data_IF_323135292033
#
_entry.id   IF_323135292033
#
_cell.length_a   1.000
_cell.length_b   1.000
_cell.length_c   1.000
_cell.angle_alpha   90.00
_cell.angle_beta   90.00
_cell.angle_gamma   90.00
#
_symmetry.space_group_name_H-M   'P 1'
#
loop_
_entity.id
_entity.type
_entity.pdbx_description
1 polymer ?
#
# COMPACT_ATOMS: atom_id res chain seq x y z
N UNK A 1 2.90 16.72 -11.36
CA UNK A 1 3.31 16.82 -10.16
C UNK A 1 2.73 18.15 -9.43
N UNK A 2 1.91 17.80 -8.39
CA UNK A 2 1.27 18.54 -7.87
C UNK A 2 1.25 20.33 -7.18
N UNK A 3 0.76 21.37 -7.98
CA UNK A 3 1.19 22.47 -7.52
C UNK A 3 1.47 23.27 -5.91
N UNK A 4 0.53 22.24 -5.39
CA UNK A 4 0.67 22.39 -3.98
C UNK A 4 1.86 21.92 -3.35
N UNK A 5 2.84 21.36 -3.93
CA UNK A 5 3.80 20.60 -3.69
C UNK A 5 5.17 21.55 -3.79
N UNK A 6 4.79 22.04 -4.20
CA UNK A 6 6.06 23.54 -4.74
C UNK A 6 6.11 24.93 -3.99
N UNK A 7 7.04 25.29 -3.96
CA UNK A 7 6.81 26.73 -3.45
C UNK A 7 5.95 27.72 -4.39
N UNK A 8 4.80 28.50 -4.12
CA UNK A 8 3.96 29.55 -4.89
C UNK A 8 4.94 30.60 -5.14
N UNK A 9 3.86 31.46 -5.26
CA UNK A 9 4.76 32.95 -5.88
C UNK A 9 5.32 33.46 -4.83
N UNK A 10 4.54 33.79 -3.54
CA UNK A 10 5.24 34.15 -2.14
C UNK A 10 6.25 33.39 -1.79
N UNK A 11 6.52 31.72 -2.32
CA UNK A 11 8.20 31.26 -1.42
C UNK A 11 7.21 30.39 -0.36
N UNK A 12 5.88 30.18 -0.18
CA UNK A 12 5.37 29.32 0.85
C UNK A 12 5.15 28.12 -0.04
N UNK A 13 5.44 26.87 0.42
CA UNK A 13 4.20 25.70 0.37
C UNK A 13 3.19 25.25 0.67
N UNK A 14 2.09 25.46 -0.64
CA UNK A 14 0.71 25.83 0.07
C UNK A 14 0.34 24.42 0.85
N UNK A 15 1.02 23.28 0.50
CA UNK A 15 0.40 22.19 1.31
C UNK A 15 0.80 22.34 2.90
N UNK A 16 2.58 22.81 2.83
CA UNK A 16 2.74 22.75 4.65
C UNK A 16 1.78 23.73 5.12
N UNK A 17 1.49 25.13 4.25
CA UNK A 17 1.11 26.10 4.72
C UNK A 17 -0.67 26.09 5.71
N UNK A 18 -1.16 24.99 4.43
CA UNK A 18 -2.79 24.55 4.64
C UNK A 18 -2.62 23.83 5.67
N UNK A 19 -1.67 22.89 5.80
CA UNK A 19 -1.41 21.74 6.99
C UNK A 19 -0.97 22.53 8.53
N UNK A 20 -0.70 23.48 8.42
CA UNK A 20 -0.51 24.33 9.55
C UNK A 20 -1.64 25.38 9.97
N UNK A 21 -2.16 25.44 8.78
CA UNK A 21 -3.58 26.68 9.30
C UNK A 21 -4.69 25.68 9.42
N UNK A 22 -4.58 24.64 8.96
CA UNK A 22 -6.07 23.85 9.83
C UNK A 22 -5.49 22.87 10.87
N UNK A 23 -4.57 23.04 11.78
CA UNK A 23 -4.03 22.83 12.97
C UNK A 23 -4.45 24.05 13.64
N UNK A 24 -3.56 24.92 13.60
CA UNK A 24 -4.05 26.00 14.30
C UNK A 24 -5.54 26.98 14.40
N UNK A 25 -6.30 26.72 12.93
CA UNK A 25 -7.16 27.75 13.07
C UNK A 25 -8.49 26.90 13.14
N UNK A 26 -8.77 25.22 13.07
CA UNK A 26 -9.27 24.98 13.07
C UNK A 26 -9.65 23.64 14.06
N UNK A 27 -8.74 22.82 13.82
CA UNK A 27 -8.04 21.49 15.40
C UNK A 27 -8.20 22.12 16.61
N UNK A 28 -7.19 22.49 16.78
CA UNK A 28 -6.63 23.41 17.99
C UNK A 28 -7.83 23.98 18.72
N UNK A 29 -8.33 25.31 18.11
CA UNK A 29 -9.77 25.73 18.59
C UNK A 29 -10.83 25.08 18.62
N UNK A 30 -11.28 23.85 18.07
CA UNK A 30 -12.52 23.00 18.33
C UNK A 30 -12.06 22.61 19.27
N UNK A 31 -10.96 21.82 19.92
CA UNK A 31 -10.86 21.14 20.93
C UNK A 31 -10.45 21.97 22.22
N UNK A 32 -10.11 23.21 22.07
CA UNK A 32 -10.15 24.29 23.14
C UNK A 32 -11.08 24.68 23.64
N UNK A 33 -12.52 24.42 22.79
CA UNK A 33 -13.92 24.82 22.78
C UNK A 33 -14.63 23.53 23.31
N UNK A 34 -14.26 22.48 23.25
CA UNK A 34 -14.77 21.20 23.93
C UNK A 34 -13.86 20.51 24.38
N UNK A 35 -13.36 20.77 25.87
CA UNK A 35 -12.02 20.47 26.82
C UNK A 35 -13.00 18.61 27.36
N UNK A 36 -13.87 18.54 27.09
CA UNK A 36 -14.08 16.64 27.85
C UNK A 36 -13.85 16.30 26.37
N UNK A 37 -13.60 16.61 25.05
CA UNK A 37 -13.36 15.90 24.12
C UNK A 37 -12.01 15.38 24.63
N UNK A 38 -11.74 13.99 23.75
CA UNK A 38 -10.66 13.26 23.53
C UNK A 38 -9.64 13.67 22.45
N UNK A 39 -9.07 14.43 22.43
CA UNK A 39 -7.91 14.78 21.37
C UNK A 39 -7.49 13.35 20.43
N UNK A 40 -7.83 13.17 19.25
CA UNK A 40 -7.12 12.39 18.39
C UNK A 40 -5.56 12.30 18.31
N UNK A 41 -4.57 11.78 17.84
CA UNK A 41 -3.64 11.69 17.32
C UNK A 41 -3.31 11.99 16.04
N UNK A 42 -2.60 13.49 16.28
CA UNK A 42 -2.79 14.07 14.34
C UNK A 42 -1.21 13.47 13.99
N UNK A 43 -1.80 13.14 12.58
CA UNK A 43 -0.47 12.33 11.48
C UNK A 43 -0.23 13.19 10.65
N UNK A 44 0.68 13.54 10.14
CA UNK A 44 0.71 14.76 8.75
C UNK A 44 1.20 14.09 8.04
N UNK A 45 1.00 14.40 6.33
CA UNK A 45 1.63 13.68 5.09
C UNK A 45 0.27 12.95 4.86
N UNK A 46 0.42 11.34 4.27
CA UNK A 46 0.10 10.53 3.47
C UNK A 46 1.06 10.45 2.42
N UNK A 47 2.47 10.51 2.77
CA UNK A 47 3.41 10.70 1.65
C UNK A 47 3.63 9.36 1.12
N UNK A 48 3.40 9.43 -0.26
CA UNK A 48 3.81 7.99 -1.21
C UNK A 48 5.05 8.13 -1.69
N UNK A 49 5.51 7.18 -1.90
CA UNK A 49 7.01 6.47 -2.71
C UNK A 49 7.75 7.52 -2.28
N UNK A 50 8.51 7.67 -1.08
CA UNK A 50 9.32 8.32 0.04
C UNK A 50 10.78 7.50 -0.82
N UNK A 51 11.12 6.03 -1.12
CA UNK A 51 12.19 5.79 -1.69
C UNK A 51 12.56 6.36 -3.06
N UNK A 52 12.06 7.53 -3.63
CA UNK A 52 12.19 7.91 -5.27
C UNK A 52 13.06 9.11 -4.32
N UNK A 53 14.03 10.09 -5.44
CA UNK A 53 14.72 10.49 -5.18
C UNK A 53 14.15 11.44 -5.13
N UNK A 54 13.26 12.03 -6.39
CA UNK A 54 12.18 13.13 -6.84
C UNK A 54 11.34 13.44 -5.63
N UNK A 55 11.00 12.70 -5.07
CA UNK A 55 9.63 12.28 -3.87
C UNK A 55 10.71 13.26 -2.91
N UNK A 56 11.49 13.06 -2.32
CA UNK A 56 12.49 13.01 -0.97
C UNK A 56 13.46 14.35 -0.95
N UNK A 57 12.86 15.06 -2.64
CA UNK A 57 13.63 16.37 -3.30
C UNK A 57 12.41 17.31 -2.88
N UNK A 58 10.79 17.09 -2.68
CA UNK A 58 9.52 17.87 -2.76
C UNK A 58 9.95 18.79 -1.37
N UNK A 59 9.69 20.20 -1.73
CA UNK A 59 9.43 21.16 -0.79
C UNK A 59 8.50 21.21 0.16
N UNK A 60 7.04 20.31 -0.11
CA UNK A 60 6.58 19.82 0.95
C UNK A 60 6.91 18.60 2.19
N UNK A 61 7.61 17.46 1.27
CA UNK A 61 7.85 17.01 2.19
C UNK A 61 8.98 17.12 3.06
N UNK A 62 9.98 18.06 2.96
CA UNK A 62 10.71 18.45 3.86
C UNK A 62 10.21 19.39 4.44
N UNK A 63 9.31 20.32 4.54
CA UNK A 63 8.41 21.09 5.13
C UNK A 63 7.33 20.55 5.84
N UNK A 64 6.96 19.29 5.43
CA UNK A 64 5.72 18.31 6.34
C UNK A 64 6.70 17.72 7.49
N UNK A 65 7.76 16.95 7.40
CA UNK A 65 8.74 16.54 7.56
C UNK A 65 9.41 17.22 8.98
N UNK A 66 10.01 18.39 8.81
CA UNK A 66 9.83 19.79 9.61
C UNK A 66 8.77 20.06 10.88
N UNK A 67 7.87 20.51 10.23
CA UNK A 67 6.25 20.82 10.82
C UNK A 67 5.96 19.92 12.06
N UNK A 68 5.90 18.21 11.65
CA UNK A 68 6.32 17.03 12.44
C UNK A 68 7.14 16.77 13.23
N UNK A 69 8.54 17.78 13.33
CA UNK A 69 8.99 17.57 14.18
C UNK A 69 9.27 18.86 15.48
N UNK A 70 8.85 19.60 14.88
CA UNK A 70 8.78 20.95 15.57
C UNK A 70 7.34 21.30 16.74
N UNK A 71 6.30 20.86 15.70
CA UNK A 71 4.91 21.19 16.52
C UNK A 71 4.81 19.79 17.11
N UNK A 72 4.74 20.38 18.87
CA UNK A 72 4.09 19.33 19.29
C UNK A 72 2.48 18.96 19.56
N UNK A 73 1.79 19.67 18.46
CA UNK A 73 0.81 19.19 18.42
C UNK A 73 0.45 18.12 17.80
N UNK A 74 1.02 17.65 16.98
CA UNK A 74 1.65 16.54 15.61
C UNK A 74 2.48 15.64 16.18
N UNK A 75 1.95 14.36 16.51
CA UNK A 75 2.51 13.13 16.98
C UNK A 75 3.07 12.20 15.85
N UNK A 76 3.29 12.63 14.87
CA UNK A 76 3.87 12.14 14.06
C UNK A 76 3.79 12.15 12.08
N UNK A 77 4.64 10.78 11.37
CA UNK A 77 4.02 11.29 10.08
C UNK A 77 3.58 10.09 9.54
N UNK A 78 2.52 10.25 8.53
CA UNK A 78 1.58 9.29 7.68
C UNK A 78 2.58 8.98 6.56
N UNK A 79 2.87 7.78 6.05
CA UNK A 79 3.67 7.42 4.89
C UNK A 79 2.66 6.32 4.13
N UNK A 80 2.83 6.54 2.90
CA UNK A 80 2.02 5.14 2.03
C UNK A 80 3.56 4.15 1.27
N UNK A 81 3.01 3.16 1.79
CA UNK A 81 4.15 2.42 1.01
C UNK A 81 3.36 1.17 -0.56
N UNK A 82 3.49 1.55 -1.55
CA UNK A 82 3.09 0.73 -2.76
C UNK A 82 4.09 0.39 -3.12
N UNK A 83 5.07 -0.48 -3.15
CA UNK A 83 6.09 -0.75 -3.84
C UNK A 83 6.32 -1.64 -4.41
N UNK A 84 7.45 -1.43 -5.65
CA UNK A 84 8.17 -3.00 -6.01
C UNK A 84 9.15 -3.74 -5.50
N UNK A 85 9.96 -3.40 -4.15
CA UNK A 85 10.63 -4.29 -4.23
C UNK A 85 10.88 -3.92 -2.48
N UNK A 86 12.07 -4.59 -1.62
CA UNK A 86 11.77 -4.86 -0.29
C UNK A 86 12.97 -3.65 -0.27
N UNK A 87 13.82 -3.35 -1.33
CA UNK A 87 14.95 -2.28 -1.16
C UNK A 87 13.62 -0.80 -1.04
N UNK A 88 12.81 -0.77 -1.98
CA UNK A 88 12.21 0.48 -1.86
C UNK A 88 11.14 0.73 -0.34
N UNK A 89 10.94 -0.35 0.19
CA UNK A 89 10.73 -0.16 1.50
C UNK A 89 11.46 0.83 2.66
N UNK A 90 12.84 -0.39 2.34
CA UNK A 90 13.86 0.11 3.56
C UNK A 90 14.62 1.50 2.86
N UNK A 91 14.46 2.01 1.86
CA UNK A 91 14.54 3.17 1.58
C UNK A 91 13.69 4.32 2.02
N UNK A 92 12.16 3.99 1.56
CA UNK A 92 11.12 4.69 2.15
C UNK A 92 11.55 5.11 3.99
N UNK A 93 11.52 3.94 4.42
CA UNK A 93 11.58 4.17 6.31
C UNK A 93 13.05 4.58 6.54
N UNK A 94 14.11 4.82 5.94
CA UNK A 94 15.62 5.05 6.44
C UNK A 94 15.47 6.67 5.95
N UNK A 95 15.19 6.80 4.98
CA UNK A 95 14.71 8.37 4.30
C UNK A 95 14.05 9.14 6.19
N UNK A 96 12.86 8.35 6.23
CA UNK A 96 11.70 9.41 7.19
C UNK A 96 12.58 9.14 8.30
N UNK A 97 13.59 8.22 9.39
CA UNK A 97 14.26 8.15 10.04
C UNK A 97 15.28 8.80 10.23
N UNK A 98 16.13 9.08 9.25
CA UNK A 98 16.89 10.37 9.06
C UNK A 98 16.55 11.84 9.47
N UNK A 99 15.30 11.96 9.13
CA UNK A 99 14.80 12.98 9.02
C UNK A 99 14.03 13.01 10.55
N UNK A 100 13.52 12.08 10.88
CA UNK A 100 12.34 12.27 12.16
C UNK A 100 12.97 11.30 12.83
N UNK A 101 13.72 10.89 13.77
CA UNK A 101 14.35 10.16 14.75
C UNK A 101 13.86 9.89 15.44
N UNK A 102 12.42 10.24 16.42
CA UNK A 102 11.87 9.98 17.36
C UNK A 102 10.33 9.53 17.41
N UNK A 103 9.97 10.59 16.04
CA UNK A 103 8.44 10.55 16.41
C UNK A 103 8.04 9.27 15.36
N UNK A 104 6.50 8.98 15.71
CA UNK A 104 5.87 7.78 15.16
C UNK A 104 5.73 8.05 13.98
N UNK A 105 5.57 6.51 13.31
CA UNK A 105 5.45 6.29 11.64
C UNK A 105 3.90 5.90 11.75
N UNK A 106 2.38 6.18 11.04
CA UNK A 106 1.98 5.60 10.88
C UNK A 106 1.76 5.09 9.23
N UNK A 107 1.46 4.24 8.95
CA UNK A 107 1.34 3.33 7.28
C UNK A 107 -0.12 2.89 7.09
N UNK A 108 -1.04 3.82 6.86
CA UNK A 108 -2.53 3.47 6.62
C UNK A 108 -2.55 2.89 5.05
N UNK A 109 -1.70 2.87 4.49
CA UNK A 109 -2.14 2.26 3.04
C UNK A 109 -0.36 1.63 2.34
N UNK A 110 -0.50 0.03 2.01
CA UNK A 110 0.58 -0.44 1.72
C UNK A 110 0.58 -1.68 0.59
N UNK A 111 1.08 -1.57 -0.02
CA UNK A 111 0.76 -2.79 -1.34
C UNK A 111 1.91 -3.16 -2.05
N UNK A 112 1.49 -3.84 -2.50
CA UNK A 112 2.37 -4.46 -4.02
C UNK A 112 2.12 -4.24 -5.69
N UNK A 113 0.90 -2.90 -5.39
CA UNK A 113 0.67 -2.13 -6.36
C UNK A 113 1.19 -2.29 -7.70
N UNK A 114 2.72 -1.26 -6.78
CA UNK A 114 3.45 -0.76 -8.48
C UNK A 114 4.43 -2.10 -9.03
N UNK A 115 4.51 -3.27 -8.30
CA UNK A 115 4.79 -4.39 -9.00
C UNK A 115 4.15 -5.12 -9.94
N UNK A 116 2.72 -5.32 -9.73
CA UNK A 116 1.88 -5.66 -10.28
C UNK A 116 1.68 -5.50 -11.45
N UNK A 117 1.65 -3.50 -11.64
CA UNK A 117 1.48 -3.01 -12.47
C UNK A 117 3.03 -3.21 -14.07
N UNK A 118 3.79 -3.35 -13.00
CA UNK A 118 5.62 -3.57 -13.81
C UNK A 118 4.88 -4.78 -14.42
N UNK A 119 4.40 -5.44 -14.26
CA UNK A 119 4.26 -7.15 -14.74
C UNK A 119 3.30 -7.40 -15.75
N UNK A 120 2.38 -6.42 -15.89
CA UNK A 120 1.15 -6.23 -16.60
C UNK A 120 0.98 -7.16 -18.08
N UNK A 121 2.45 -7.00 -18.73
CA UNK A 121 2.40 -6.73 -19.83
C UNK A 121 3.58 -8.19 -20.32
N UNK A 122 3.83 -8.84 -19.17
CA UNK A 122 4.76 -9.93 -18.89
C UNK A 122 3.93 -11.43 -19.63
N UNK A 123 3.89 -12.13 -20.60
CA UNK A 123 3.61 -13.08 -21.12
C UNK A 123 3.28 -14.44 -19.80
N UNK A 124 2.56 -15.07 -19.75
CA UNK A 124 2.22 -16.00 -18.81
C UNK A 124 3.48 -16.98 -18.96
N UNK A 125 4.13 -17.34 -20.32
CA UNK A 125 4.78 -18.14 -20.29
C UNK A 125 6.58 -17.40 -20.52
N UNK A 126 6.75 -16.42 -19.69
CA UNK A 126 7.30 -15.81 -20.08
C UNK A 126 9.11 -16.29 -19.14
N UNK A 127 8.94 -17.59 -18.35
CA UNK A 127 9.82 -18.55 -17.82
C UNK A 127 9.55 -20.07 -18.03
N UNK A 128 10.01 -20.79 -17.49
CA UNK A 128 9.71 -22.35 -17.63
C UNK A 128 8.71 -22.17 -16.55
N UNK A 129 8.56 -21.87 -15.43
CA UNK A 129 7.70 -22.30 -14.68
C UNK A 129 6.15 -21.43 -15.04
N UNK A 130 6.44 -20.23 -15.53
CA UNK A 130 4.88 -19.58 -16.06
C UNK A 130 4.84 -20.11 -17.36
N UNK A 131 5.06 -21.40 -18.40
CA UNK A 131 5.11 -22.25 -19.38
C UNK A 131 4.26 -23.31 -18.63
N UNK A 132 5.11 -24.13 -17.57
CA UNK A 132 4.58 -25.23 -16.85
C UNK A 132 2.73 -24.52 -16.16
N UNK A 133 2.87 -23.53 -15.84
CA UNK A 133 1.52 -23.02 -15.30
C UNK A 133 0.79 -22.93 -16.38
N UNK A 134 0.60 -22.35 -17.58
CA UNK A 134 0.40 -22.28 -19.12
C UNK A 134 -0.89 -23.40 -19.29
N UNK A 135 0.81 -24.44 -19.59
CA UNK A 135 0.20 -25.62 -19.70
C UNK A 135 -0.67 -26.29 -18.91
N UNK A 136 -0.68 -26.45 -17.76
CA UNK A 136 -1.40 -26.94 -16.40
C UNK A 136 -2.85 -26.45 -16.74
N UNK A 137 -3.06 -25.24 -17.34
CA UNK A 137 -4.61 -24.49 -16.98
C UNK A 137 -4.79 -24.02 -18.41
N UNK A 138 -4.32 -25.04 -19.47
CA UNK A 138 -4.28 -24.55 -20.60
C UNK A 138 -4.51 -23.36 -21.57
N UNK A 139 -3.67 -22.30 -20.99
CA UNK A 139 -3.29 -21.00 -21.10
C UNK A 139 -2.76 -20.62 -22.56
N UNK A 140 -3.22 -19.60 -23.46
CA UNK A 140 -2.12 -19.66 -24.35
C UNK A 140 -0.99 -19.10 -23.77
N UNK A 141 0.42 -19.16 -23.69
CA UNK A 141 1.71 -19.31 -23.17
C UNK A 141 2.37 -17.93 -23.32
N UNK A 142 1.71 -17.20 -24.22
CA UNK A 142 1.91 -16.00 -25.22
C UNK A 142 0.81 -14.96 -24.56
N UNK A 143 -0.25 -15.16 -23.43
CA UNK A 143 -1.01 -14.45 -23.09
C UNK A 143 -0.36 -13.72 -22.51
N UNK A 144 -0.17 -11.94 -22.68
CA UNK A 144 -0.32 -11.06 -21.95
C UNK A 144 -0.54 -11.37 -20.13
N UNK A 145 -0.14 -11.23 -18.75
CA UNK A 145 -1.14 -10.74 -17.70
C UNK A 145 -2.12 -9.91 -17.54
N UNK A 146 -2.03 -8.77 -18.18
CA UNK A 146 -3.68 -8.11 -18.53
C UNK A 146 -4.74 -8.47 -18.99
N UNK A 147 -4.64 -9.56 -19.87
CA UNK A 147 -5.51 -10.39 -20.46
C UNK A 147 -5.96 -11.48 -19.42
N UNK A 148 -5.09 -11.76 -18.71
CA UNK A 148 -5.07 -13.06 -17.97
C UNK A 148 -5.83 -12.71 -16.68
N UNK A 149 -5.92 -11.39 -16.12
CA UNK A 149 -6.66 -10.85 -15.08
C UNK A 149 -7.36 -10.25 -15.50
N UNK A 150 -7.99 -10.20 -16.62
CA UNK A 150 -9.41 -9.99 -17.19
C UNK A 150 -10.07 -11.05 -17.32
N UNK A 151 -9.44 -12.31 -17.65
CA UNK A 151 -10.60 -13.60 -17.32
C UNK A 151 -10.65 -13.74 -15.87
N UNK A 152 -9.46 -13.54 -15.24
CA UNK A 152 -10.09 -13.43 -13.00
C UNK A 152 -11.31 -12.68 -13.39
N UNK A 153 -11.02 -11.53 -13.45
CA UNK A 153 -11.81 -10.17 -13.25
C UNK A 153 -13.66 -10.70 -13.87
N UNK A 154 -13.26 -11.77 -14.85
CA UNK A 154 -14.59 -12.38 -15.41
C UNK A 154 -15.19 -13.33 -14.58
N UNK A 155 -14.81 -14.21 -13.60
CA UNK A 155 -14.83 -15.47 -13.13
C UNK A 155 -14.39 -16.13 -13.88
N UNK A 156 -13.55 -16.13 -14.95
CA UNK A 156 -13.22 -17.41 -15.52
C UNK A 156 -11.75 -18.30 -14.86
N UNK A 157 -11.54 -17.86 -14.19
CA UNK A 157 -10.22 -18.70 -13.30
C UNK A 157 -10.88 -19.13 -12.12
N UNK A 158 -10.38 -20.09 -11.57
CA UNK A 158 -10.01 -21.04 -10.47
C UNK A 158 -9.70 -20.62 -9.20
N UNK A 159 -9.64 -19.84 -7.86
CA UNK A 159 -8.40 -19.94 -7.11
C UNK A 159 -7.31 -20.73 -7.02
N UNK A 160 -7.54 -21.92 -7.37
CA UNK A 160 -6.28 -23.07 -7.50
C UNK A 160 -5.24 -22.20 -8.67
N UNK A 161 -5.71 -21.73 -10.01
CA UNK A 161 -5.31 -20.69 -10.75
C UNK A 161 -4.88 -19.81 -10.45
N UNK A 162 -5.93 -19.15 -9.94
CA UNK A 162 -5.14 -17.40 -9.21
C UNK A 162 -3.84 -18.11 -8.38
N UNK A 163 -3.73 -18.80 -7.44
CA UNK A 163 -2.63 -19.03 -6.45
C UNK A 163 -1.49 -19.91 -7.52
N UNK A 164 -1.71 -20.46 -8.34
CA UNK A 164 -0.75 -21.35 -8.67
C UNK A 164 -0.03 -20.12 -9.92
N UNK A 165 -0.49 -19.62 -10.59
CA UNK A 165 0.03 -18.29 -10.87
C UNK A 165 0.62 -17.62 -10.98
N UNK A 166 0.35 -16.69 -9.08
CA UNK A 166 1.47 -16.22 -8.83
C UNK A 166 2.47 -17.01 -8.44
N UNK A 167 2.76 -18.09 -7.75
CA UNK A 167 3.32 -19.07 -7.11
C UNK A 167 4.42 -19.43 -8.64
N UNK A 168 3.83 -19.04 -9.63
CA UNK A 168 5.24 -19.31 -11.03
C UNK A 168 5.98 -17.98 -11.29
N UNK A 169 5.53 -17.20 -10.77
CA UNK A 169 6.28 -15.59 -10.75
C UNK A 169 7.86 -15.62 -10.08
N UNK A 170 8.44 -15.15 -10.68
CA UNK A 170 10.21 -15.28 -10.09
C UNK A 170 10.00 -13.75 -9.42
N UNK A 171 9.33 -13.12 -9.82
CA UNK A 171 9.08 -11.96 -9.23
C UNK A 171 8.28 -11.30 -8.08
N UNK A 172 7.11 -12.82 -7.60
CA UNK A 172 5.96 -12.47 -6.91
C UNK A 172 6.66 -12.58 -5.72
N UNK A 173 7.00 -11.54 -4.17
CA UNK A 173 7.07 -12.14 -2.97
C UNK A 173 6.61 -12.73 -2.37
N UNK A 174 6.33 -14.52 -1.88
CA UNK A 174 5.62 -15.17 -1.17
C UNK A 174 6.01 -14.33 -0.35
N UNK A 175 4.76 -14.09 1.28
CA UNK A 175 5.06 -13.82 2.19
C UNK A 175 5.16 -12.17 2.53
N UNK A 176 4.76 -11.63 1.42
CA UNK A 176 5.03 -9.86 1.20
C UNK A 176 4.81 -9.33 2.76
N UNK A 177 3.67 -9.95 3.24
CA UNK A 177 2.64 -9.27 4.68
C UNK A 177 3.60 -9.55 5.78
N UNK A 178 3.87 -10.52 5.83
CA UNK A 178 5.17 -10.79 7.01
C UNK A 178 6.49 -10.11 6.64
N UNK A 179 6.80 -9.80 5.58
CA UNK A 179 8.09 -8.86 5.30
C UNK A 179 7.91 -7.51 5.73
N UNK A 180 6.58 -6.60 5.29
CA UNK A 180 6.11 -5.38 5.52
C UNK A 180 6.07 -5.85 6.99
N UNK A 181 4.97 -6.57 7.98
CA UNK A 181 5.00 -6.39 9.62
C UNK A 181 6.64 -6.28 9.92
N UNK A 182 7.63 -7.30 9.70
CA UNK A 182 8.96 -7.07 10.15
C UNK A 182 9.97 -5.76 10.12
N UNK A 183 9.67 -4.99 8.80
CA UNK A 183 10.11 -3.50 8.66
C UNK A 183 8.77 -2.09 9.81
N UNK A 184 7.81 -2.59 9.81
CA UNK A 184 6.59 -2.27 10.70
C UNK A 184 7.43 -2.46 11.93
N UNK A 185 7.44 -3.28 12.78
CA UNK A 185 8.37 -3.49 14.01
C UNK A 185 9.93 -2.78 14.19
N UNK A 186 10.69 -2.99 12.73
CA UNK A 186 12.30 -2.57 12.87
C UNK A 186 12.21 -0.99 12.90
N UNK A 187 10.98 -0.41 12.36
CA UNK A 187 11.05 1.43 12.17
C UNK A 187 10.00 1.60 13.14
N UNK A 188 9.40 0.83 14.01
CA UNK A 188 8.58 1.22 15.26
C UNK A 188 7.35 2.28 14.33
N UNK A 189 7.02 1.49 13.45
CA UNK A 189 5.50 2.00 13.07
C UNK A 189 4.06 1.19 13.61
N UNK A 190 3.69 2.77 14.32
CA UNK A 190 2.71 2.69 15.62
C UNK A 190 1.23 2.01 15.25
N UNK A 191 1.13 2.59 13.96
CA UNK A 191 -0.11 2.28 13.26
C UNK A 191 -0.01 1.38 11.53
N UNK A 192 -0.24 0.31 11.49
CA UNK A 192 -0.29 -0.24 9.42
C UNK A 192 -1.84 -0.54 9.49
N UNK A 193 -2.78 -0.07 8.46
CA UNK A 193 -3.56 -0.63 7.81
C UNK A 193 -3.64 -1.12 6.76
N UNK A 194 -4.49 -2.44 6.32
CA UNK A 194 -4.42 -2.84 4.99
C UNK A 194 -5.90 -2.70 4.70
N UNK A 195 -6.20 -1.65 4.08
CA UNK A 195 -7.51 -1.43 4.09
C UNK A 195 -8.21 -1.64 2.97
N UNK A 196 -7.28 -2.83 1.90
CA UNK A 196 -8.48 -3.09 0.50
C UNK A 196 -8.95 -4.09 1.08
N UNK A 197 -10.44 -3.93 1.56
CA UNK A 197 -11.57 -5.35 1.71
C UNK A 197 -11.96 -5.63 0.23
N UNK A 198 -12.18 -4.37 -0.64
CA UNK A 198 -12.80 -4.92 -1.82
C UNK A 198 -12.26 -3.27 -2.45
N UNK A 199 -11.80 -3.63 -3.85
CA UNK A 199 -11.83 -3.18 -4.84
C UNK A 199 -12.09 -3.01 -6.23
N UNK A 200 -12.57 -2.08 -6.90
CA UNK A 200 -13.23 -1.97 -7.92
C UNK A 200 -12.16 -3.29 -9.31
N UNK A 201 -13.15 -4.11 -9.81
CA UNK A 201 -11.94 -5.08 -11.08
C UNK A 201 -12.25 -4.52 -12.48
N UNK A 202 -11.84 -4.15 -13.53
CA UNK A 202 -12.69 -3.78 -14.75
C UNK A 202 -12.73 -5.07 -15.24
N UNK A 203 -13.69 -5.55 -15.93
CA UNK A 203 -14.26 -6.88 -16.78
C UNK A 203 -12.74 -6.76 -17.67
N UNK A 204 -12.27 -5.84 -18.55
CA UNK A 204 -11.34 -6.09 -19.31
C UNK A 204 -9.65 -4.58 -18.78
N UNK A 205 -8.43 -5.81 -18.37
CA UNK A 205 -7.78 -4.61 -17.50
C UNK A 205 -6.74 -4.33 -18.90
N UNK A 206 -6.52 -3.30 -18.82
CA UNK A 206 -5.54 -2.15 -19.95
C UNK A 206 -4.08 -3.08 -20.22
N UNK A 207 -3.61 -3.09 -20.85
CA UNK A 207 -1.97 -3.27 -20.71
C UNK A 207 -1.17 -1.96 -19.63
N UNK A 208 -1.83 -1.04 -19.94
CA UNK A 208 -1.27 -0.04 -18.74
C UNK A 208 -2.28 0.23 -17.66
N UNK A 209 -3.27 -0.66 -17.46
CA UNK A 209 -4.40 -0.43 -16.47
C UNK A 209 -3.50 -0.51 -14.74
N UNK A 210 -4.53 -0.27 -14.06
CA UNK A 210 -4.55 -0.25 -12.64
C UNK A 210 -4.52 -1.79 -12.41
N UNK A 211 -3.77 -2.06 -11.19
CA UNK A 211 -3.77 -3.46 -10.58
C UNK A 211 -3.91 -3.72 -9.09
N UNK A 212 -5.55 -2.95 -8.60
CA UNK A 212 -5.14 -2.95 -7.36
C UNK A 212 -6.68 -3.44 -6.69
N UNK A 213 -7.36 -4.33 -8.22
CA UNK A 213 -7.94 -5.66 -7.74
C UNK A 213 -7.05 -6.56 -7.51
N UNK A 214 -6.01 -6.71 -7.26
CA UNK A 214 -5.09 -8.20 -6.71
C UNK A 214 -4.93 -7.85 -5.03
N UNK A 215 -5.57 -6.56 -4.88
CA UNK A 215 -4.63 -6.13 -3.16
C UNK A 215 -5.84 -6.82 -1.95
N UNK A 216 -7.64 -6.88 -2.40
CA UNK A 216 -8.17 -7.12 -1.72
C UNK A 216 -8.35 -8.49 -0.56
N UNK A 217 -8.58 -7.95 0.57
CA UNK A 217 -8.28 -9.69 1.37
C UNK A 217 -9.56 -10.32 0.74
N UNK A 218 -10.36 -10.02 0.58
CA UNK A 218 -11.44 -10.69 -0.30
C UNK A 218 -11.94 -10.27 -1.59
N UNK A 219 -11.22 -10.35 -2.70
CA UNK A 219 -11.21 -10.52 -4.31
C UNK A 219 -12.05 -11.16 -4.88
N UNK A 220 -13.39 -10.30 -4.06
CA UNK A 220 -14.75 -11.17 -4.86
C UNK A 220 -14.93 -10.83 -6.16
N UNK A 221 -14.53 -10.19 -6.73
CA UNK A 221 -14.35 -9.40 -8.16
C UNK A 221 -13.48 -10.03 -9.30
N UNK A 222 -12.52 -10.58 -8.35
CA UNK A 222 -11.26 -11.70 -9.14
C UNK A 222 -11.86 -13.05 -9.13
N UNK A 223 -12.00 -12.97 -7.94
CA UNK A 223 -12.15 -15.19 -7.29
C UNK A 223 -14.07 -15.29 -7.16
N UNK A 224 -13.98 -16.41 -7.96
CA UNK A 224 -15.42 -17.28 -7.94
C UNK A 224 -15.81 -16.89 -5.99
N UNK A 225 -17.15 -16.83 -5.41
CA UNK A 225 -17.43 -17.59 -4.20
C UNK A 225 -17.07 -18.76 -3.55
N UNK A 226 -16.95 -18.92 -2.40
CA UNK A 226 -16.97 -20.55 -2.13
C UNK A 226 -18.54 -21.34 -2.27
N UNK A 227 -18.23 -22.26 -2.10
CA UNK A 227 -19.51 -23.22 -2.36
C UNK A 227 -20.76 -23.02 -1.48
N UNK A 228 -20.54 -22.21 -0.07
CA UNK A 228 -21.57 -21.91 0.91
C UNK A 228 -21.74 -20.22 0.44
N UNK A 229 -21.60 -19.86 -0.20
CA UNK A 229 -21.82 -18.46 -0.77
C UNK A 229 -20.96 -16.85 -0.71
N UNK A 230 -19.58 -18.03 0.44
CA UNK A 230 -19.18 -16.64 1.55
C UNK A 230 -18.03 -16.22 0.63
N UNK A 231 -17.68 -14.96 0.66
CA UNK A 231 -16.17 -14.54 0.04
C UNK A 231 -14.85 -15.81 0.37
N UNK A 232 -14.25 -15.81 -1.24
CA UNK A 232 -12.87 -16.53 -1.21
C UNK A 232 -12.01 -15.53 -0.71
N UNK A 233 -11.41 -15.88 0.30
CA UNK A 233 -9.74 -14.97 1.34
C UNK A 233 -9.22 -15.04 -0.07
N UNK A 234 -8.38 -14.10 0.45
CA UNK A 234 -6.75 -14.12 -0.89
C UNK A 234 -6.22 -14.93 -0.61
N UNK A 235 -5.34 -15.84 -1.29
CA UNK A 235 -4.86 -17.24 -0.99
C UNK A 235 -3.61 -16.50 -1.11
N UNK A 236 -3.17 -15.51 -1.68
CA UNK A 236 -1.42 -15.17 -1.74
C UNK A 236 -1.17 -14.60 -0.35
N UNK A 237 -2.08 -14.22 0.75
CA UNK A 237 -1.20 -13.14 1.86
C UNK A 237 -2.60 -13.46 3.12
N UNK A 238 -3.61 -14.58 2.88
CA UNK A 238 -4.62 -14.22 3.93
C UNK A 238 -4.56 -15.04 5.48
N UNK A 239 -3.49 -16.20 5.15
CA UNK A 239 -2.74 -16.94 6.39
C UNK A 239 -1.65 -16.06 7.37
N UNK A 240 -1.06 -15.28 6.41
CA UNK A 240 0.08 -14.01 6.77
C UNK A 240 -0.51 -12.95 7.34
N UNK A 241 -1.40 -12.57 7.04
CA UNK A 241 -2.43 -11.28 7.31
C UNK A 241 -2.94 -12.07 8.80
N UNK A 242 -3.51 -13.30 9.18
CA UNK A 242 -4.04 -13.82 10.13
C UNK A 242 -3.21 -14.14 11.24
N UNK A 243 -1.99 -14.46 11.15
CA UNK A 243 -0.76 -14.69 11.37
C UNK A 243 -0.25 -13.52 12.38
N UNK A 244 -0.53 -12.22 11.49
CA UNK A 244 0.20 -10.68 12.50
C UNK A 244 -0.96 -10.59 13.27
N UNK A 245 -2.37 -10.43 12.69
CA UNK A 245 -3.67 -10.32 13.83
C UNK A 245 -3.67 -11.01 14.79
N UNK A 246 -3.21 -12.23 15.28
CA UNK A 246 -3.28 -13.36 16.27
C UNK A 246 -1.57 -12.88 17.02
N UNK A 247 -0.60 -12.33 16.59
CA UNK A 247 0.30 -12.11 17.42
C UNK A 247 0.24 -10.77 17.67
N UNK A 248 -0.49 -9.60 17.27
CA UNK A 248 -0.80 -8.23 17.64
C UNK A 248 -1.64 -8.56 19.13
N UNK A 249 -2.59 -10.12 18.75
CA UNK A 249 -3.11 -10.14 19.88
C UNK A 249 -3.21 -9.97 21.24
N UNK A 250 -1.45 -11.60 20.81
CA UNK A 250 -1.09 -11.79 22.27
C UNK A 250 -0.04 -11.08 22.90
N UNK A 251 0.11 -9.65 22.08
CA UNK A 251 1.17 -8.72 22.79
C UNK A 251 0.46 -7.70 23.68
N UNK A 252 -0.95 -7.41 23.10
CA UNK A 252 -1.66 -6.90 23.65
C UNK A 252 -2.80 -7.24 25.54
N UNK A 253 -2.47 -8.79 25.78
CA UNK A 253 -2.77 -9.24 26.95
C UNK A 253 -1.44 -8.70 27.90
#
# INVERSE_FOLDING_TARGET
MDADMQPDTSGAVPLVRFTQRLLTEVVEPCYRAHPGWKRPAVYVGSLPALFEPRMQKLPAVAGLIELAQSNPAIEGLSIHLHIETEQDMREAFEFVRHHMPAKPIIVPEFSLHRLYVKHLKDPLGADQAGREFAARFHRDPKMPLHQWYSLANQHKVSTEEWSAMFASRNWFPPHFMLTYYRYFERYGVRLATYGFVSQYAPPVVPPNGSAWFINPIFPAKSLPPNADGSFTPNPLWMDDFVAIVNKGRAKGK
#
